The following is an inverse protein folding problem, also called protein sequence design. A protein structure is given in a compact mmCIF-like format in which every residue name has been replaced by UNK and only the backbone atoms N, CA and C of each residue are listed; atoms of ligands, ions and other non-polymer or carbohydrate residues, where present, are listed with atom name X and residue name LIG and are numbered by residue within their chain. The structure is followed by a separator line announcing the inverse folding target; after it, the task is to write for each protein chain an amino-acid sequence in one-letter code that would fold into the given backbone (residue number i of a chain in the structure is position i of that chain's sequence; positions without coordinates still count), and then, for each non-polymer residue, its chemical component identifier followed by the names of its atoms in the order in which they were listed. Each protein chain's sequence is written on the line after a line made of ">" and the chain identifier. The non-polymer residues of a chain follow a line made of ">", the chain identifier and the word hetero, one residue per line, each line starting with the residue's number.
data_IF_640834013419
#
_entry.id   IF_640834013419
#
_cell.length_a   1.000
_cell.length_b   1.000
_cell.length_c   1.000
_cell.angle_alpha   90.00
_cell.angle_beta   90.00
_cell.angle_gamma   90.00
#
_symmetry.space_group_name_H-M   'P 1'
#
loop_
_entity.id
_entity.type
_entity.pdbx_description
1 polymer ?
#
# COMPACT_ATOMS: atom_id res chain seq x y z
N UNK A 1 -13.46 1.09 11.66
CA UNK A 1 -12.21 1.06 12.04
C UNK A 1 -11.17 0.72 11.11
N UNK A 2 -9.80 0.49 11.59
CA UNK A 2 -8.87 0.09 10.25
C UNK A 2 -8.78 -1.56 11.00
N UNK A 3 -9.13 -1.99 9.44
CA UNK A 3 -8.53 -3.33 9.28
C UNK A 3 -7.68 -3.85 8.23
N UNK A 4 -6.80 -4.84 8.97
CA UNK A 4 -5.46 -5.37 8.27
C UNK A 4 -5.55 -7.09 8.15
N UNK A 5 -4.82 -7.37 7.09
CA UNK A 5 -4.50 -8.66 6.86
C UNK A 5 -3.75 -8.94 5.99
N UNK A 6 -3.08 -10.74 6.67
CA UNK A 6 -1.71 -10.71 6.17
C UNK A 6 -1.81 -11.56 5.17
N UNK A 7 -0.94 -11.72 4.31
CA UNK A 7 -1.54 -12.69 2.54
C UNK A 7 -0.57 -13.20 2.08
N UNK A 8 0.01 -14.62 3.07
CA UNK A 8 1.35 -15.03 2.83
C UNK A 8 0.91 -15.74 1.36
N UNK A 9 2.67 -15.57 0.48
CA UNK A 9 2.40 -16.67 -0.68
C UNK A 9 2.87 -15.98 -1.89
N UNK A 10 3.13 -16.04 -3.09
CA UNK A 10 3.09 -15.91 -4.49
C UNK A 10 2.37 -15.17 -5.42
N UNK A 11 2.46 -14.26 -6.20
CA UNK A 11 1.34 -13.51 -6.63
C UNK A 11 0.18 -12.78 -5.64
N UNK A 12 0.46 -12.44 -4.73
CA UNK A 12 -0.36 -11.64 -3.78
C UNK A 12 0.31 -10.60 -3.14
N UNK A 13 0.12 -8.94 -2.46
CA UNK A 13 0.50 -8.23 -1.70
C UNK A 13 0.59 -9.11 -0.54
N UNK A 14 1.94 -8.44 0.10
CA UNK A 14 2.28 -9.12 1.54
C UNK A 14 0.87 -8.81 2.62
N UNK A 15 0.24 -7.50 2.61
CA UNK A 15 -0.36 -6.92 3.92
C UNK A 15 -1.67 -6.62 2.49
N UNK A 16 -2.88 -6.57 3.06
CA UNK A 16 -3.84 -5.59 2.82
C UNK A 16 -4.56 -4.72 3.73
N UNK A 17 -5.01 -4.02 4.09
CA UNK A 17 -5.94 -3.06 5.09
C UNK A 17 -7.00 -2.46 4.24
N UNK A 18 -7.83 -2.09 5.46
CA UNK A 18 -9.47 -1.29 4.95
C UNK A 18 -9.93 -0.34 6.03
N UNK A 19 -10.03 0.45 5.22
CA UNK A 19 -11.78 0.78 6.17
C UNK A 19 -12.66 1.72 5.67
N UNK A 20 -13.58 1.96 5.90
CA UNK A 20 -15.26 2.57 5.80
C UNK A 20 -14.24 1.84 3.64
N UNK A 21 -15.05 2.71 2.96
CA UNK A 21 -14.74 2.69 1.37
C UNK A 21 -13.14 2.23 1.34
N UNK A 22 -12.29 2.22 1.75
CA UNK A 22 -10.40 2.03 1.70
C UNK A 22 -10.20 1.23 1.37
N UNK A 23 -9.41 0.86 0.63
CA UNK A 23 -8.74 -0.60 0.63
C UNK A 23 -6.92 -0.06 0.61
N UNK A 24 -6.34 -0.78 0.69
CA UNK A 24 -4.66 -0.56 0.70
C UNK A 24 -3.89 -1.97 0.80
N UNK A 25 -3.65 -1.23 -0.33
CA UNK A 25 -2.24 -2.65 -1.31
C UNK A 25 -0.66 -2.62 -0.25
N UNK A 26 -0.21 -3.41 0.32
CA UNK A 26 1.23 -2.92 1.00
C UNK A 26 2.15 -3.60 0.80
N UNK A 27 3.43 -3.44 0.42
CA UNK A 27 4.31 -4.44 0.17
C UNK A 27 5.25 -3.73 1.93
N UNK A 28 5.94 -5.32 2.42
CA UNK A 28 6.11 -4.69 3.34
C UNK A 28 7.48 -5.09 3.18
N UNK A 29 8.42 -4.09 3.29
CA UNK A 29 9.78 -4.44 3.05
C UNK A 29 10.63 -3.89 4.78
N UNK A 30 9.88 -3.93 5.73
CA UNK A 30 10.37 -3.47 6.99
C UNK A 30 11.48 -4.30 7.35
N UNK A 31 12.02 -5.59 7.27
CA UNK A 31 13.43 -6.05 7.47
C UNK A 31 14.65 -5.70 6.70
N UNK A 32 14.26 -5.02 5.68
CA UNK A 32 15.29 -4.43 4.41
C UNK A 32 15.91 -3.33 4.93
N UNK A 33 16.98 -2.37 5.30
CA UNK A 33 17.34 -1.42 5.83
C UNK A 33 17.66 -0.33 4.18
N UNK A 34 17.16 0.55 4.14
CA UNK A 34 17.66 1.30 2.85
C UNK A 34 17.15 0.40 1.78
N UNK A 35 15.83 0.60 1.84
CA UNK A 35 15.14 -0.32 0.43
C UNK A 35 14.95 0.97 -0.40
N UNK A 36 15.46 0.18 -2.14
CA UNK A 36 15.30 0.67 -3.05
C UNK A 36 13.81 0.10 -4.19
N UNK A 37 12.74 1.23 -4.22
CA UNK A 37 12.02 0.54 -5.49
C UNK A 37 12.48 0.30 -6.70
N UNK A 38 13.00 -0.52 -6.79
CA UNK A 38 13.49 -1.21 -8.33
C UNK A 38 12.26 -1.29 -9.45
N UNK A 39 12.90 -1.68 -10.61
CA UNK A 39 11.61 -1.70 -12.16
C UNK A 39 10.60 -3.11 -11.74
N UNK A 40 11.56 -3.98 -11.10
CA UNK A 40 10.92 -5.07 -10.68
C UNK A 40 9.67 -4.85 -9.61
N UNK A 41 10.16 -4.40 -8.53
CA UNK A 41 9.35 -3.92 -7.37
C UNK A 41 7.85 -3.01 -8.30
N UNK A 42 8.22 -1.89 -8.65
CA UNK A 42 7.12 -1.06 -9.08
C UNK A 42 6.46 -2.29 -10.18
N UNK A 43 6.83 -2.91 -10.93
CA UNK A 43 6.41 -4.08 -12.10
C UNK A 43 5.33 -4.97 -11.25
N UNK A 44 5.85 -5.41 -9.79
CA UNK A 44 4.84 -6.26 -9.24
C UNK A 44 3.66 -5.65 -8.30
N UNK A 45 4.02 -4.00 -8.10
CA UNK A 45 3.07 -3.24 -7.49
C UNK A 45 1.90 -2.83 -8.29
N UNK A 46 1.83 -2.57 -9.70
CA UNK A 46 1.32 -2.43 -10.61
C UNK A 46 0.21 -3.51 -11.23
N UNK A 47 1.28 -4.63 -11.03
CA UNK A 47 0.46 -5.55 -11.49
C UNK A 47 -0.46 -6.16 -10.29
N UNK A 48 -0.54 -5.95 -8.85
CA UNK A 48 -1.42 -6.31 -7.56
C UNK A 48 -2.36 -5.27 -7.85
N UNK A 49 -2.15 -3.94 -8.23
CA UNK A 49 -3.12 -3.05 -8.70
C UNK A 49 -4.22 -2.78 -9.70
N UNK A 50 -3.66 -3.67 -10.60
CA UNK A 50 -4.20 -4.31 -12.45
C UNK A 50 -5.14 -5.27 -11.54
N UNK A 51 -4.84 -6.26 -10.97
CA UNK A 51 -5.64 -7.54 -10.30
C UNK A 51 -6.59 -7.18 -9.47
N UNK A 52 -6.58 -6.27 -8.75
CA UNK A 52 -7.74 -5.68 -7.77
C UNK A 52 -8.28 -5.08 -8.64
N UNK A 53 -7.89 -4.43 -9.81
CA UNK A 53 -9.03 -3.49 -10.61
C UNK A 53 -9.97 -4.39 -11.51
N UNK A 54 -9.35 -5.56 -11.91
CA UNK A 54 -9.58 -6.10 -13.15
C UNK A 54 -10.57 -7.61 -12.56
N UNK A 55 -10.33 -7.88 -10.93
CA UNK A 55 -10.90 -8.74 -10.52
C UNK A 55 -10.46 -10.40 -11.72
N UNK A 56 -10.06 -10.61 -11.88
CA UNK A 56 -9.79 -11.87 -13.01
C UNK A 56 -9.27 -13.32 -12.50
N UNK A 57 -9.87 -14.10 -12.00
CA UNK A 57 -9.57 -15.54 -11.94
C UNK A 57 -8.61 -16.04 -12.61
N UNK A 58 -8.90 -15.87 -13.90
CA UNK A 58 -8.70 -16.60 -14.91
C UNK A 58 -6.86 -16.25 -15.54
N UNK A 59 -6.67 -14.50 -14.91
CA UNK A 59 -5.60 -13.73 -14.80
C UNK A 59 -4.83 -14.12 -13.09
N UNK A 60 -5.35 -14.04 -12.58
CA UNK A 60 -4.88 -14.66 -11.24
C UNK A 60 -5.71 -15.39 -10.41
N UNK A 61 -5.44 -17.15 -9.84
CA UNK A 61 -6.37 -18.17 -9.63
C UNK A 61 -6.58 -17.66 -8.34
N UNK A 62 -5.89 -17.07 -7.45
CA UNK A 62 -5.53 -16.91 -5.97
C UNK A 62 -6.81 -16.13 -5.31
N UNK A 63 -7.77 -14.79 -6.97
CA UNK A 63 -8.52 -14.50 -6.30
C UNK A 63 -8.35 -12.96 -4.84
N UNK A 64 -7.08 -12.89 -4.45
CA UNK A 64 -6.72 -12.39 -2.76
C UNK A 64 -7.89 -10.96 -2.86
N UNK A 65 -7.94 -10.38 -4.05
CA UNK A 65 -9.16 -8.70 -3.69
C UNK A 65 -10.13 -9.62 -2.82
N UNK A 66 -10.71 -10.63 -2.84
CA UNK A 66 -11.60 -11.30 -2.20
C UNK A 66 -11.81 -10.74 -0.89
N UNK A 67 -10.75 -10.58 -0.05
CA UNK A 67 -10.30 -10.61 1.21
C UNK A 67 -10.72 -8.82 1.41
N UNK A 68 -10.66 -8.35 0.70
CA UNK A 68 -11.12 -6.67 0.86
C UNK A 68 -12.50 -6.95 0.98
N UNK A 69 -13.33 -5.97 1.50
CA UNK A 69 -14.55 -5.79 2.25
C UNK A 69 -15.82 -5.35 0.98
N UNK A 70 -16.42 -5.92 1.00
CA UNK A 70 -17.36 -5.76 -0.36
C UNK A 70 -17.52 -3.91 -0.80
N UNK A 71 -17.81 -3.31 0.14
CA UNK A 71 -17.52 -1.66 0.59
C UNK A 71 -16.37 -1.06 -0.24
N UNK A 72 -15.35 -1.45 -0.15
CA UNK A 72 -14.02 -0.92 -0.59
C UNK A 72 -13.97 -0.52 -1.89
N UNK A 73 -13.79 0.82 -2.99
CA UNK A 73 -14.22 0.78 -3.95
C UNK A 73 -13.17 1.65 -3.93
N UNK A 74 -12.84 2.11 -3.26
CA UNK A 74 -11.34 3.53 -3.56
C UNK A 74 -9.66 2.54 -2.61
N UNK A 75 -8.71 2.46 -3.51
CA UNK A 75 -7.76 1.98 -3.43
C UNK A 75 -6.41 2.69 -3.52
N UNK A 76 -5.05 2.51 -2.13
CA UNK A 76 -4.29 3.17 -2.31
C UNK A 76 -3.19 2.20 -2.12
N UNK A 77 -1.57 2.32 -2.89
CA UNK A 77 -0.36 1.25 -2.21
C UNK A 77 0.55 2.10 -1.64
N UNK A 78 1.06 0.90 -1.01
CA UNK A 78 2.37 1.56 0.15
C UNK A 78 3.03 0.64 0.40
N UNK A 79 4.56 1.26 0.54
CA UNK A 79 5.78 0.44 0.91
C UNK A 79 6.04 0.66 1.91
N UNK A 80 6.48 -0.04 2.92
CA UNK A 80 7.15 0.14 4.24
C UNK A 80 8.26 -0.69 4.42
N UNK A 81 9.51 0.20 5.02
CA UNK A 81 10.60 0.02 5.17
C UNK A 81 11.12 0.56 5.88
N UNK A 82 12.41 -0.06 6.96
CA UNK A 82 13.33 0.79 7.50
C UNK A 82 13.93 2.27 7.09
N UNK A 83 13.80 1.96 5.96
CA UNK A 83 14.24 3.88 4.72
C UNK A 83 14.25 3.10 3.29
N UNK A 84 14.56 4.32 3.02
CA UNK A 84 14.15 4.27 1.87
C UNK A 84 15.76 4.78 0.82
N UNK A 85 15.86 4.86 -0.28
CA UNK A 85 16.97 4.69 -0.96
C UNK A 85 16.78 4.89 -2.72
N UNK A 86 17.69 6.00 -2.88
CA UNK A 86 17.35 5.93 -4.89
C UNK A 86 16.41 6.85 -5.04
N UNK A 87 15.35 6.83 -6.24
CA UNK A 87 14.81 7.54 -6.63
C UNK A 87 12.98 7.15 -6.55
N UNK A 88 12.86 6.38 -5.25
CA UNK A 88 11.84 5.89 -4.96
C UNK A 88 10.79 6.82 -4.87
N UNK A 89 10.92 8.20 -5.00
CA UNK A 89 10.18 9.00 -5.11
C UNK A 89 9.45 8.82 -6.48
N UNK A 90 10.34 9.06 -7.82
CA UNK A 90 9.86 9.09 -8.70
C UNK A 90 9.22 7.42 -9.27
N UNK A 91 9.49 6.81 -8.67
CA UNK A 91 8.97 5.21 -8.54
C UNK A 91 7.42 5.01 -8.14
N UNK A 92 7.17 6.20 -6.93
CA UNK A 92 6.01 5.70 -6.67
C UNK A 92 4.42 6.86 -7.18
N UNK A 93 5.92 8.13 -8.30
CA UNK A 93 4.56 8.67 -8.77
C UNK A 93 4.73 8.04 -10.52
N UNK A 94 5.56 6.99 -10.74
CA UNK A 94 5.22 5.76 -12.15
C UNK A 94 4.16 5.37 -11.91
N UNK A 95 4.13 4.70 -10.34
CA UNK A 95 2.94 3.97 -10.58
C UNK A 95 1.49 4.02 -10.47
N UNK A 96 1.47 5.50 -9.68
CA UNK A 96 0.54 6.57 -9.98
C UNK A 96 -0.34 7.09 -11.41
N UNK A 97 0.83 7.07 -12.39
CA UNK A 97 0.79 7.34 -13.80
C UNK A 97 0.12 6.20 -14.48
N UNK A 98 1.11 5.04 -14.55
CA UNK A 98 0.48 3.80 -14.81
C UNK A 98 -0.55 3.20 -14.71
N UNK A 99 -1.11 3.27 -13.09
CA UNK A 99 -2.39 2.69 -12.53
C UNK A 99 -3.69 3.30 -12.45
N UNK A 100 -3.10 5.01 -12.47
CA UNK A 100 -4.26 6.03 -11.86
C UNK A 100 -4.62 5.48 -9.97
N UNK A 101 -3.60 5.32 -9.68
CA UNK A 101 -4.18 4.59 -8.08
C UNK A 101 -2.60 5.13 -7.54
N UNK A 102 -3.27 6.15 -6.46
CA UNK A 102 -2.10 6.64 -5.59
C UNK A 102 -1.65 6.16 -4.31
N UNK A 103 -0.39 6.35 -4.28
CA UNK A 103 0.25 5.51 -3.15
C UNK A 103 1.25 6.49 -2.14
N UNK A 104 1.86 5.70 -1.36
CA UNK A 104 2.79 6.04 -0.65
C UNK A 104 4.21 5.12 0.13
N UNK A 105 5.09 5.78 0.28
CA UNK A 105 5.95 5.44 1.14
C UNK A 105 5.88 5.48 2.50
N UNK A 106 6.55 4.90 3.28
CA UNK A 106 6.56 5.08 5.15
C UNK A 106 7.34 4.39 5.42
N UNK A 107 8.43 5.07 6.49
CA UNK A 107 9.36 4.34 7.56
C UNK A 107 8.96 3.27 8.21
N UNK A 108 9.29 2.00 9.00
CA UNK A 108 8.94 1.18 9.98
C UNK A 108 7.98 2.53 11.36
N UNK A 109 9.63 3.38 11.62
CA UNK A 109 9.17 4.15 12.51
C UNK A 109 8.20 5.11 12.40
N UNK A 110 8.23 5.79 11.21
CA UNK A 110 6.69 6.84 10.85
C UNK A 110 5.18 6.18 11.20
N UNK A 111 5.23 4.93 10.71
CA UNK A 111 4.21 4.04 10.63
C UNK A 111 3.73 3.61 12.31
N UNK A 112 4.75 3.62 13.06
CA UNK A 112 4.49 3.54 14.95
C UNK A 112 4.06 4.59 14.90
N UNK A 113 4.78 5.66 14.87
CA UNK A 113 3.84 7.11 15.16
C UNK A 113 2.63 7.30 14.50
N UNK A 114 2.25 6.93 12.96
CA UNK A 114 1.00 7.04 12.80
C UNK A 114 0.20 6.16 13.51
N UNK A 115 0.29 5.35 13.70
CA UNK A 115 -0.58 4.15 14.57
C UNK A 115 -0.66 4.52 15.90
N UNK A 116 0.37 5.57 16.45
CA UNK A 116 -0.06 6.01 17.65
C UNK A 116 -0.77 7.30 18.03
N UNK A 117 -0.48 7.99 16.89
CA UNK A 117 -1.72 9.04 16.41
C UNK A 117 -3.27 8.45 16.38
N UNK A 118 -3.13 8.02 15.72
CA UNK A 118 -4.42 7.03 15.25
C UNK A 118 -5.35 6.56 16.64
N UNK A 119 -3.96 6.08 17.20
CA UNK A 119 -4.89 5.32 18.97
C UNK A 119 -5.15 7.00 19.84
N UNK A 120 -4.46 8.02 19.74
CA UNK A 120 -4.42 9.07 20.62
C UNK A 120 -5.39 10.32 20.10
N UNK A 121 -5.96 9.54 18.83
CA UNK A 121 -7.18 10.81 18.19
C UNK A 121 -6.45 11.89 17.48
N UNK A 122 -5.18 11.97 17.58
CA UNK A 122 -4.18 13.74 16.79
C UNK A 122 -4.97 13.15 15.38
N UNK A 123 -4.71 12.04 14.63
CA UNK A 123 -4.99 11.62 13.15
C UNK A 123 -6.44 10.78 13.54
N UNK A 124 -7.17 10.47 12.31
CA UNK A 124 -8.92 9.96 12.18
C UNK A 124 -8.31 8.91 11.27
N UNK A 125 -8.98 8.06 10.84
CA UNK A 125 -9.11 7.26 9.75
C UNK A 125 -9.77 8.13 8.59
N UNK A 126 -10.37 9.58 8.81
CA UNK A 126 -10.64 10.79 7.62
C UNK A 126 -9.66 11.07 6.93
N UNK A 127 -8.68 11.21 7.75
CA UNK A 127 -7.04 12.00 7.33
C UNK A 127 -6.55 11.05 6.37
N UNK A 128 -6.34 9.51 6.63
CA UNK A 128 -5.30 9.31 5.86
C UNK A 128 -5.65 8.97 4.34
N UNK A 129 -6.48 9.33 3.71
CA UNK A 129 -6.75 9.43 2.48
C UNK A 129 -5.67 10.26 2.17
N UNK A 130 -5.40 11.49 2.17
CA UNK A 130 -4.77 12.86 1.83
C UNK A 130 -3.38 12.29 2.14
N UNK A 131 -2.78 11.32 2.98
CA UNK A 131 -1.46 10.53 3.13
C UNK A 131 -0.68 10.45 1.73
N UNK A 132 -1.87 9.54 1.00
CA UNK A 132 -1.68 9.00 -0.40
C UNK A 132 -1.13 9.64 -1.20
N UNK A 133 0.12 10.75 -1.48
CA UNK A 133 0.20 11.55 -2.30
C UNK A 133 1.60 11.43 -3.66
N UNK A 134 1.53 10.09 -3.70
CA UNK A 134 2.68 9.64 -4.42
C UNK A 134 4.26 10.14 -3.45
N UNK A 135 4.06 10.21 -2.35
CA UNK A 135 5.34 10.72 -1.35
C UNK A 135 5.46 9.68 -0.63
N UNK A 136 6.84 10.10 0.15
CA UNK A 136 7.06 9.89 1.70
C UNK A 136 6.23 10.00 2.79
N UNK A 137 5.68 9.50 3.50
CA UNK A 137 4.99 9.78 5.15
C UNK A 137 5.64 9.99 6.34
N UNK A 138 5.90 11.59 6.37
CA UNK A 138 6.28 11.84 7.63
C UNK A 138 5.65 12.35 8.64
N UNK A 139 6.47 11.77 9.73
CA UNK A 139 5.77 12.87 10.84
C UNK A 139 7.06 13.75 11.76
#
# INVERSE_FOLDING_TARGET
>A
GLGGLHLGGANRPDVIASWGRYGLIVDNKAYEAGFTISAHQKDEMVRYIDDNRFRDARRNPNCWWEQFPEEADTFFFLYVSSGFRGEYQRALADIAYRTGTHGAAITSENLLLLAERLKEGTLTTDDLPALFRDEEIRF
#
